data_IF_632386365451
#
_entry.id   IF_632386365451
#
_cell.length_a   1.000
_cell.length_b   1.000
_cell.length_c   1.000
_cell.angle_alpha   90.00
_cell.angle_beta   90.00
_cell.angle_gamma   90.00
#
_symmetry.space_group_name_H-M   'P 1'
#
loop_
_entity.id
_entity.type
_entity.pdbx_description
1 polymer ?
#
# COMPACT_ATOMS: atom_id res chain seq x y z
N UNK A 1 -12.42 -29.54 -15.24
CA UNK A 1 -11.91 -28.20 -16.57
C UNK A 1 -12.92 -28.62 -17.23
N UNK A 2 -13.44 -27.65 -18.22
CA UNK A 2 -14.42 -27.33 -19.28
C UNK A 2 -13.72 -27.56 -20.49
N UNK A 3 -13.84 -28.35 -21.42
CA UNK A 3 -13.17 -28.39 -22.66
C UNK A 3 -13.01 -27.28 -23.63
N UNK A 4 -14.29 -26.55 -23.39
CA UNK A 4 -14.48 -25.38 -24.00
C UNK A 4 -13.64 -24.07 -23.84
N UNK A 5 -12.45 -23.54 -24.87
CA UNK A 5 -11.68 -22.69 -24.55
C UNK A 5 -12.32 -21.46 -23.97
N UNK A 6 -13.45 -20.89 -24.15
CA UNK A 6 -14.02 -19.73 -23.59
C UNK A 6 -14.21 -19.68 -22.57
N UNK A 7 -14.55 -20.90 -22.39
CA UNK A 7 -14.34 -20.80 -20.48
C UNK A 7 -13.49 -20.88 -20.34
N UNK A 8 -12.33 -21.59 -20.41
CA UNK A 8 -10.63 -21.62 -19.96
C UNK A 8 -10.34 -20.43 -20.05
N UNK A 9 -10.23 -19.57 -20.83
CA UNK A 9 -9.77 -18.02 -21.41
C UNK A 9 -10.60 -17.49 -20.14
N UNK A 10 -11.33 -17.30 -19.27
CA UNK A 10 -12.01 -16.08 -18.08
C UNK A 10 -11.64 -17.54 -16.90
N UNK A 11 -11.60 -18.50 -17.05
CA UNK A 11 -11.08 -19.25 -15.88
C UNK A 11 -10.03 -18.69 -15.78
N UNK A 12 -8.52 -18.84 -16.79
CA UNK A 12 -7.63 -18.42 -16.57
C UNK A 12 -7.12 -17.27 -15.83
N UNK A 13 -8.03 -16.23 -16.51
CA UNK A 13 -8.23 -14.78 -16.30
C UNK A 13 -8.77 -14.54 -14.31
N UNK A 14 -9.20 -15.36 -14.18
CA UNK A 14 -9.90 -15.26 -12.81
C UNK A 14 -8.92 -15.73 -12.21
N UNK A 15 -7.69 -16.95 -12.26
CA UNK A 15 -7.40 -17.56 -11.67
C UNK A 15 -5.86 -16.70 -11.52
N UNK A 16 -5.16 -15.92 -12.13
CA UNK A 16 -4.50 -14.70 -12.75
C UNK A 16 -4.82 -13.67 -11.43
N UNK A 17 -6.47 -13.56 -10.94
CA UNK A 17 -6.68 -12.54 -10.36
C UNK A 17 -6.81 -12.87 -9.30
N UNK A 18 -7.04 -14.04 -8.75
CA UNK A 18 -7.00 -14.93 -7.32
C UNK A 18 -5.82 -15.09 -7.25
N UNK A 19 -4.84 -15.54 -7.60
CA UNK A 19 -3.54 -15.69 -7.52
C UNK A 19 -2.69 -13.56 -7.22
N UNK A 20 -3.41 -13.10 -7.32
CA UNK A 20 -2.37 -11.66 -7.13
C UNK A 20 -3.35 -11.09 -5.96
N UNK A 21 -4.84 -11.06 -5.71
CA UNK A 21 -4.96 -11.05 -4.50
C UNK A 21 -4.75 -11.68 -3.66
N UNK A 22 -3.99 -12.94 -3.44
CA UNK A 22 -3.59 -14.03 -2.39
C UNK A 22 -2.34 -13.60 -2.19
N UNK A 23 -1.27 -13.40 -3.26
CA UNK A 23 -0.26 -12.20 -3.23
C UNK A 23 -0.11 -11.43 -2.32
N UNK A 24 -1.32 -10.25 -2.41
CA UNK A 24 -1.55 -8.98 -2.05
C UNK A 24 -1.96 -9.03 -0.35
N UNK A 25 -2.36 -9.95 -0.10
CA UNK A 25 -2.60 -10.58 1.16
C UNK A 25 -1.68 -10.81 1.99
N UNK A 26 -0.88 -11.79 1.45
CA UNK A 26 0.51 -11.99 1.92
C UNK A 26 2.12 -10.94 2.21
N UNK A 27 1.46 -9.73 0.98
CA UNK A 27 2.42 -9.04 1.20
C UNK A 27 2.20 -8.08 2.33
N UNK A 28 1.21 -7.83 2.41
CA UNK A 28 0.60 -6.64 3.44
C UNK A 28 0.88 -6.90 4.55
N UNK A 29 0.77 -8.40 5.66
CA UNK A 29 1.20 -9.01 6.59
C UNK A 29 3.13 -9.02 6.50
N UNK A 30 3.42 -9.06 5.40
CA UNK A 30 5.33 -9.18 5.34
C UNK A 30 5.96 -7.93 5.84
N UNK A 31 6.94 -8.26 6.64
CA UNK A 31 7.84 -7.01 6.83
C UNK A 31 8.96 -6.38 5.98
N UNK A 32 8.67 -4.92 5.79
CA UNK A 32 10.17 -4.51 5.31
C UNK A 32 11.24 -5.38 5.47
N UNK A 33 11.83 -5.88 6.30
CA UNK A 33 12.43 -6.85 6.31
C UNK A 33 12.74 -7.94 5.79
N UNK A 34 11.90 -8.65 5.65
CA UNK A 34 11.43 -9.98 4.67
C UNK A 34 11.05 -10.00 3.46
N UNK A 35 10.66 -8.72 3.17
CA UNK A 35 10.17 -8.33 1.41
C UNK A 35 11.04 -9.00 0.68
N UNK A 36 11.03 -9.97 -0.28
CA UNK A 36 11.72 -10.43 -1.41
C UNK A 36 12.71 -11.10 -0.91
N UNK A 37 13.02 -11.90 0.39
CA UNK A 37 13.92 -12.63 0.84
C UNK A 37 15.07 -11.66 1.52
N UNK A 38 14.53 -10.03 2.18
CA UNK A 38 15.57 -9.77 2.61
C UNK A 38 16.98 -9.07 1.88
N UNK A 39 17.38 -8.96 1.15
CA UNK A 39 18.14 -8.79 0.23
C UNK A 39 18.28 -7.17 0.52
N UNK A 40 17.22 -6.51 -0.33
CA UNK A 40 16.92 -5.22 -0.41
C UNK A 40 17.13 -4.46 0.88
N UNK A 41 16.39 -4.95 1.76
CA UNK A 41 16.49 -4.54 3.23
C UNK A 41 17.97 -3.95 3.74
N UNK A 42 19.12 -5.17 3.83
CA UNK A 42 20.35 -5.11 3.69
C UNK A 42 20.95 -3.73 3.09
N UNK A 43 20.90 -3.67 1.88
CA UNK A 43 21.40 -2.22 1.49
C UNK A 43 20.38 -0.61 1.71
N UNK A 44 19.53 -0.99 2.21
CA UNK A 44 19.01 -0.43 3.00
C UNK A 44 19.51 0.84 4.20
N UNK A 45 19.72 -0.60 5.11
CA UNK A 45 20.40 -0.73 6.24
C UNK A 45 21.94 0.43 5.94
N UNK A 46 22.85 -0.30 4.86
CA UNK A 46 23.87 0.41 4.62
C UNK A 46 23.97 1.92 3.84
N UNK A 47 22.85 2.19 2.93
CA UNK A 47 22.57 3.64 2.58
C UNK A 47 22.32 4.52 3.73
N UNK A 48 21.14 4.04 4.54
CA UNK A 48 20.80 4.94 6.40
C UNK A 48 21.85 5.03 6.68
N UNK A 49 22.95 4.15 7.06
CA UNK A 49 24.45 4.26 7.78
C UNK A 49 24.72 5.58 7.45
N UNK A 50 25.22 5.30 5.80
CA UNK A 50 26.26 6.13 5.77
C UNK A 50 25.52 7.73 5.05
N UNK A 51 23.72 7.75 5.25
CA UNK A 51 23.15 9.08 5.30
C UNK A 51 23.27 9.48 6.73
N UNK A 52 23.63 8.52 7.88
CA UNK A 52 23.75 9.04 9.12
C UNK A 52 24.82 9.67 9.44
N UNK A 53 26.03 10.10 8.91
CA UNK A 53 26.86 10.55 8.74
C UNK A 53 26.50 12.21 8.43
N UNK A 54 25.52 12.56 7.69
CA UNK A 54 25.12 13.35 7.03
C UNK A 54 23.91 13.94 7.86
N UNK A 55 23.40 13.09 8.10
CA UNK A 55 22.16 13.57 9.11
C UNK A 55 22.44 14.37 10.53
N UNK A 56 23.75 14.02 10.91
CA UNK A 56 24.72 13.92 12.28
C UNK A 56 24.97 15.56 11.79
N UNK A 57 25.76 16.05 10.77
CA UNK A 57 26.32 17.46 10.44
C UNK A 57 25.20 18.22 10.62
N UNK A 58 24.39 17.72 9.45
CA UNK A 58 23.17 18.77 9.59
C UNK A 58 22.28 19.25 10.51
N UNK A 59 22.27 18.33 11.86
CA UNK A 59 22.12 18.04 12.71
C UNK A 59 22.73 19.53 13.96
N UNK A 60 23.78 19.65 13.69
CA UNK A 60 24.84 20.65 14.20
C UNK A 60 24.47 21.87 13.71
N UNK A 61 24.03 21.90 12.13
CA UNK A 61 23.67 23.63 11.55
C UNK A 61 22.48 23.55 11.43
N UNK A 62 21.49 22.88 11.85
CA UNK A 62 20.03 22.95 12.49
C UNK A 62 20.07 23.27 13.71
N UNK A 63 20.74 22.87 15.09
CA UNK A 63 21.09 23.27 16.22
C UNK A 63 21.19 24.69 16.70
N UNK A 64 22.36 25.05 15.44
CA UNK A 64 23.01 26.52 15.20
C UNK A 64 21.91 27.39 15.03
N UNK A 65 21.46 27.36 13.83
CA UNK A 65 20.51 28.07 13.14
C UNK A 65 19.23 28.45 13.94
N UNK A 66 18.44 27.19 14.83
CA UNK A 66 17.57 27.38 15.79
C UNK A 66 18.21 28.27 17.18
N UNK A 67 19.59 27.76 17.49
CA UNK A 67 19.98 28.96 18.78
C UNK A 67 20.15 30.15 17.82
N UNK A 68 20.62 30.67 17.17
CA UNK A 68 20.97 31.90 16.54
C UNK A 68 18.99 32.90 16.40
N UNK A 69 18.49 32.03 15.84
CA UNK A 69 16.89 32.90 15.88
C UNK A 69 15.63 32.50 16.84
N UNK A 70 15.97 32.00 18.16
CA UNK A 70 15.56 31.49 19.39
C UNK A 70 16.42 32.33 20.33
N UNK A 71 17.63 32.48 20.33
CA UNK A 71 18.32 33.42 20.97
C UNK A 71 18.37 34.74 20.69
N UNK A 72 17.61 35.69 20.09
CA UNK A 72 17.85 37.37 19.67
C UNK A 72 19.22 37.97 20.27
N UNK A 73 19.25 37.46 21.16
CA UNK A 73 20.26 38.28 22.17
C UNK A 73 20.79 37.19 22.66
N UNK A 74 22.33 37.00 23.16
CA UNK A 74 23.47 36.29 23.39
C UNK A 74 23.02 36.53 24.82
N UNK A 75 22.15 38.07 25.59
CA UNK A 75 21.61 37.56 27.05
C UNK A 75 20.72 36.58 27.44
N UNK A 76 19.92 35.92 26.58
CA UNK A 76 19.05 35.19 26.61
C UNK A 76 19.47 33.96 27.27
N UNK A 77 20.75 33.33 26.39
CA UNK A 77 21.59 31.88 26.35
C UNK A 77 21.52 32.32 27.51
N UNK A 78 21.90 33.23 28.61
CA UNK A 78 22.57 32.71 29.72
C UNK A 78 21.67 32.36 30.63
N UNK A 79 19.90 32.31 30.40
CA UNK A 79 19.29 31.67 31.25
C UNK A 79 19.45 30.63 31.63
N UNK A 80 19.81 29.85 32.60
CA UNK A 80 19.80 28.14 32.47
C UNK A 80 19.00 27.12 32.23
N UNK A 81 17.21 28.26 31.93
CA UNK A 81 16.27 27.14 31.47
C UNK A 81 16.52 27.07 30.23
N UNK A 82 16.77 27.88 29.49
CA UNK A 82 17.42 28.37 27.96
C UNK A 82 18.04 27.40 28.02
N UNK A 83 19.09 27.07 28.29
CA UNK A 83 20.20 26.11 27.68
C UNK A 83 20.25 24.77 27.76
N UNK A 84 19.08 24.57 29.18
CA UNK A 84 18.58 23.03 29.18
C UNK A 84 17.34 22.61 28.23
N UNK A 85 16.57 23.42 27.71
CA UNK A 85 15.67 23.09 26.67
C UNK A 85 16.17 23.15 25.42
N UNK A 86 17.55 23.75 24.89
CA UNK A 86 18.10 23.51 23.64
C UNK A 86 18.84 22.21 23.71
N UNK A 87 19.60 21.89 25.10
CA UNK A 87 20.35 20.89 24.96
C UNK A 87 19.77 19.49 24.82
N UNK A 88 18.62 19.56 25.02
CA UNK A 88 17.61 18.28 25.65
C UNK A 88 17.30 18.07 24.66
N UNK A 89 16.69 18.83 23.46
CA UNK A 89 16.26 19.28 21.95
C UNK A 89 17.17 18.69 21.32
N UNK A 90 18.48 19.20 21.58
CA UNK A 90 19.50 18.72 20.70
C UNK A 90 19.99 17.04 21.24
N UNK A 91 20.07 16.52 21.98
CA UNK A 91 20.00 15.21 22.52
C UNK A 91 19.25 14.12 21.64
N UNK A 92 17.52 14.65 22.15
CA UNK A 92 16.54 13.97 21.57
C UNK A 92 16.11 14.07 19.93
N UNK A 93 17.24 15.15 19.17
CA UNK A 93 17.14 15.13 18.01
C UNK A 93 18.82 14.20 17.70
N UNK A 94 19.90 13.56 18.65
CA UNK A 94 20.76 12.87 17.82
C UNK A 94 20.57 11.68 18.41
N UNK A 95 19.28 11.21 19.39
CA UNK A 95 18.97 9.75 19.56
C UNK A 95 18.28 9.58 18.45
N UNK A 96 17.19 10.17 17.55
CA UNK A 96 16.44 10.48 16.62
C UNK A 96 17.34 9.88 15.22
N UNK A 97 18.42 10.71 15.53
CA UNK A 97 18.97 10.35 14.17
C UNK A 97 19.80 8.60 14.33
N UNK A 98 20.22 8.69 15.62
CA UNK A 98 21.00 7.38 15.46
C UNK A 98 20.26 5.51 15.60
N UNK A 99 19.27 6.34 16.56
CA UNK A 99 18.28 5.03 16.27
C UNK A 99 17.12 4.96 15.19
N UNK A 100 17.16 6.11 14.33
CA UNK A 100 16.43 6.08 13.53
C UNK A 100 15.62 5.13 12.55
N UNK A 101 16.65 4.25 12.17
CA UNK A 101 16.08 2.89 12.04
C UNK A 101 15.09 2.02 12.83
N UNK A 102 15.71 1.65 13.97
CA UNK A 102 14.76 1.40 14.97
C UNK A 102 13.27 2.12 15.16
N UNK A 103 13.30 3.40 15.26
CA UNK A 103 11.93 3.91 15.55
C UNK A 103 11.16 3.78 14.10
N UNK A 104 11.80 3.52 13.07
CA UNK A 104 11.18 3.19 11.93
C UNK A 104 10.30 1.80 11.77
N UNK A 105 10.91 0.92 12.04
CA UNK A 105 10.41 -0.08 12.47
C UNK A 105 9.72 -0.73 13.41
N UNK A 106 9.56 0.69 14.85
CA UNK A 106 8.84 0.00 15.77
C UNK A 106 7.52 1.27 15.12
N UNK A 107 7.37 1.98 14.31
CA UNK A 107 6.48 1.93 13.82
C UNK A 107 5.53 1.43 12.72
N UNK A 108 6.30 0.70 12.23
CA UNK A 108 6.01 -0.34 11.24
C UNK A 108 5.09 -1.24 12.05
N UNK A 109 5.88 -1.80 13.09
CA UNK A 109 5.11 -2.77 13.94
C UNK A 109 3.65 -2.56 14.58
N UNK A 110 3.80 -1.55 14.86
CA UNK A 110 2.61 -0.63 15.82
C UNK A 110 1.44 -0.62 14.47
N UNK A 111 1.46 -0.43 13.31
CA UNK A 111 0.91 -0.33 12.19
C UNK A 111 0.00 -1.50 11.85
N UNK A 112 1.21 -2.53 11.69
CA UNK A 112 1.50 -4.02 11.85
C UNK A 112 0.45 -4.57 12.13
N UNK A 113 0.54 -4.42 13.50
CA UNK A 113 -0.20 -4.69 14.23
C UNK A 113 -1.96 -4.32 14.78
N UNK A 114 -2.18 -3.50 14.06
CA UNK A 114 -3.63 -2.68 13.82
C UNK A 114 -4.24 -3.21 12.35
N UNK A 115 -3.57 -3.31 11.17
CA UNK A 115 -3.39 -4.34 10.25
C UNK A 115 -4.21 -5.95 10.55
N UNK A 116 -2.83 -6.26 11.44
CA UNK A 116 -3.20 -7.69 11.82
C UNK A 116 -5.12 -7.81 12.79
N UNK A 117 -5.37 -6.98 13.05
CA UNK A 117 -6.30 -6.69 14.04
C UNK A 117 -7.40 -6.20 13.16
N UNK A 118 -7.29 -5.55 12.40
CA UNK A 118 -8.65 -5.40 10.96
C UNK A 118 -9.26 -6.59 10.62
N UNK A 119 -7.85 -7.37 10.34
CA UNK A 119 -7.85 -8.81 9.45
C UNK A 119 -8.52 -9.98 10.40
N UNK A 120 -8.02 -9.77 11.65
CA UNK A 120 -8.71 -10.76 12.55
C UNK A 120 -10.30 -10.65 12.91
N UNK A 121 -10.59 -9.46 13.29
CA UNK A 121 -12.02 -8.87 13.55
C UNK A 121 -13.20 -9.03 12.05
N UNK A 122 -12.40 -8.80 11.14
CA UNK A 122 -13.35 -9.18 9.97
C UNK A 122 -13.33 -10.53 9.84
N UNK A 123 -13.13 -11.55 10.25
CA UNK A 123 -13.16 -13.00 9.89
C UNK A 123 -12.50 -13.75 8.14
N UNK A 124 -12.13 -12.49 8.18
CA UNK A 124 -11.66 -12.80 6.26
C UNK A 124 -9.96 -13.04 6.84
N UNK A 125 -9.42 -14.33 6.89
CA UNK A 125 -8.46 -15.07 6.79
C UNK A 125 -7.82 -15.16 5.46
N UNK A 126 -8.45 -14.94 4.73
CA UNK A 126 -7.94 -14.99 2.89
C UNK A 126 -9.07 -14.22 2.12
N UNK A 127 -8.48 -13.98 1.04
CA UNK A 127 -9.49 -13.50 -0.06
C UNK A 127 -10.83 -14.09 -0.53
N UNK A 128 -11.47 -14.00 -0.42
CA UNK A 128 -12.94 -15.00 -1.39
C UNK A 128 -11.90 -14.76 -2.95
N UNK A 129 -11.98 -16.12 -3.37
CA UNK A 129 -12.03 -16.46 -4.84
C UNK A 129 -13.07 -16.44 -5.45
N UNK A 130 -13.09 -15.21 -6.79
CA UNK A 130 -13.82 -15.16 -7.83
C UNK A 130 -13.51 -16.30 -8.85
N UNK A 131 -15.13 -17.06 -8.58
CA UNK A 131 -14.89 -18.01 -9.47
C UNK A 131 -16.13 -18.03 -10.68
N UNK A 132 -16.45 -18.78 -11.16
CA UNK A 132 -16.92 -18.29 -12.92
C UNK A 132 -18.08 -19.09 -12.51
N UNK A 133 -19.43 -18.74 -12.41
CA UNK A 133 -20.80 -19.54 -11.68
C UNK A 133 -21.09 -21.00 -13.19
N UNK A 134 -21.29 -21.68 -12.48
CA UNK A 134 -21.44 -22.60 -12.82
C UNK A 134 -22.65 -22.30 -13.96
N UNK A 135 -23.67 -21.93 -13.63
CA UNK A 135 -25.32 -21.03 -14.73
C UNK A 135 -24.45 -20.39 -16.41
N UNK A 136 -23.38 -19.63 -16.13
CA UNK A 136 -22.63 -19.24 -16.85
C UNK A 136 -21.51 -20.31 -17.94
N UNK A 137 -21.30 -21.54 -17.17
CA UNK A 137 -20.06 -22.34 -17.66
C UNK A 137 -21.50 -22.77 -18.94
N UNK A 138 -22.53 -23.37 -18.22
CA UNK A 138 -23.60 -24.15 -18.90
C UNK A 138 -24.03 -23.41 -20.18
N UNK A 139 -24.16 -21.78 -19.95
CA UNK A 139 -24.90 -20.86 -20.79
C UNK A 139 -23.62 -20.64 -21.76
N UNK A 140 -22.44 -20.88 -21.64
CA UNK A 140 -20.74 -21.33 -22.51
C UNK A 140 -21.50 -22.25 -23.70
N UNK A 141 -21.03 -23.66 -22.91
CA UNK A 141 -21.23 -24.73 -23.30
C UNK A 141 -22.59 -25.27 -24.15
N UNK A 142 -23.62 -25.00 -23.99
CA UNK A 142 -24.99 -24.90 -24.61
C UNK A 142 -24.62 -24.04 -26.37
N UNK A 143 -23.64 -22.71 -26.47
CA UNK A 143 -23.52 -22.14 -27.45
C UNK A 143 -22.99 -23.15 -28.81
N UNK A 144 -23.45 -22.72 -29.57
CA UNK A 144 -23.22 -23.58 -30.94
C UNK A 144 -22.14 -22.88 -31.54
N UNK A 145 -21.26 -23.55 -32.29
CA UNK A 145 -19.53 -23.12 -32.89
C UNK A 145 -19.95 -21.90 -33.54
N UNK A 146 -21.16 -21.33 -34.33
CA UNK A 146 -20.59 -20.07 -34.85
C UNK A 146 -21.32 -18.91 -33.74
N UNK A 147 -21.82 -19.54 -32.63
CA UNK A 147 -21.87 -18.46 -31.64
C UNK A 147 -21.12 -18.36 -30.59
N UNK A 148 -20.31 -19.35 -30.35
CA UNK A 148 -18.78 -19.17 -30.07
C UNK A 148 -17.52 -18.14 -30.25
N UNK A 149 -17.67 -17.63 -31.63
CA UNK A 149 -16.47 -17.09 -32.71
C UNK A 149 -16.97 -15.51 -31.41
N UNK A 150 -17.84 -14.61 -31.17
CA UNK A 150 -18.37 -13.64 -30.41
C UNK A 150 -17.97 -13.72 -29.42
N UNK A 151 -18.26 -14.60 -28.40
CA UNK A 151 -18.05 -15.38 -27.02
C UNK A 151 -16.76 -15.00 -26.82
N UNK A 152 -15.79 -16.06 -27.62
CA UNK A 152 -14.52 -16.02 -27.63
C UNK A 152 -13.81 -14.07 -27.36
N UNK A 153 -14.59 -13.58 -28.65
CA UNK A 153 -13.72 -12.24 -28.57
C UNK A 153 -14.43 -11.61 -27.29
N UNK A 154 -15.08 -11.30 -26.63
CA UNK A 154 -15.27 -11.09 -25.60
C UNK A 154 -15.17 -11.32 -24.65
N UNK A 155 -14.77 -12.94 -25.08
CA UNK A 155 -13.97 -13.50 -23.40
C UNK A 155 -12.68 -13.46 -23.33
N UNK A 156 -11.81 -13.13 -24.52
CA UNK A 156 -10.63 -12.78 -24.87
C UNK A 156 -10.29 -11.01 -24.30
N UNK A 157 -11.60 -10.09 -24.51
CA UNK A 157 -10.45 -8.59 -24.29
C UNK A 157 -11.29 -8.98 -22.26
N UNK A 158 -12.18 -9.05 -22.19
CA UNK A 158 -12.47 -9.56 -20.63
C UNK A 158 -11.46 -10.10 -19.59
N UNK A 159 -10.94 -10.96 -20.27
CA UNK A 159 -10.14 -11.41 -19.70
C UNK A 159 -8.28 -10.90 -19.81
N UNK A 160 -8.29 -10.10 -20.55
CA UNK A 160 -7.18 -9.32 -20.84
C UNK A 160 -7.41 -8.10 -19.75
N UNK A 161 -8.18 -7.29 -19.89
CA UNK A 161 -8.91 -6.28 -19.17
C UNK A 161 -8.43 -6.67 -17.28
N UNK A 162 -9.30 -8.06 -16.97
CA UNK A 162 -8.63 -8.67 -15.62
C UNK A 162 -7.45 -8.73 -15.58
N UNK A 163 -7.03 -8.71 -16.37
CA UNK A 163 -4.70 -9.49 -16.22
C UNK A 163 -4.67 -7.89 -15.77
N UNK A 164 -4.87 -7.37 -16.56
CA UNK A 164 -4.03 -6.07 -16.40
C UNK A 164 -4.52 -5.50 -15.23
N UNK A 165 -5.72 -5.39 -14.76
CA UNK A 165 -6.24 -5.34 -13.30
C UNK A 165 -5.39 -5.87 -12.32
N UNK A 166 -4.90 -6.59 -12.37
CA UNK A 166 -4.79 -7.65 -11.04
C UNK A 166 -3.15 -7.22 -11.38
N UNK A 167 -2.33 -6.86 -12.59
CA UNK A 167 -0.90 -6.27 -12.29
C UNK A 167 -0.87 -4.75 -11.61
N UNK A 168 -2.36 -3.87 -11.91
CA UNK A 168 -2.11 -2.58 -11.62
C UNK A 168 -2.34 -2.81 -9.85
N UNK A 169 -3.24 -3.71 -9.68
CA UNK A 169 -3.75 -3.66 -8.12
C UNK A 169 -1.85 -4.28 -7.61
N UNK A 170 -1.20 -5.33 -8.10
CA UNK A 170 -0.39 -5.56 -7.21
C UNK A 170 0.95 -4.35 -7.23
N UNK A 171 1.19 -4.27 -8.57
CA UNK A 171 2.16 -3.29 -8.65
C UNK A 171 1.94 -2.11 -7.68
N UNK A 172 0.30 -1.59 -7.04
CA UNK A 172 0.22 -0.77 -5.76
C UNK A 172 0.84 -1.27 -4.91
N UNK A 173 0.62 -2.11 -4.62
CA UNK A 173 1.50 -2.89 -3.16
C UNK A 173 2.42 -2.36 -2.99
N UNK A 174 3.14 -3.33 -4.03
CA UNK A 174 4.94 -3.27 -4.51
C UNK A 174 5.29 -1.48 -4.24
N UNK A 175 4.55 -0.57 -4.80
CA UNK A 175 4.87 0.62 -4.59
C UNK A 175 4.79 0.94 -3.34
N UNK A 176 3.94 0.54 -2.38
CA UNK A 176 4.20 1.14 -0.88
C UNK A 176 6.04 0.01 -0.54
N UNK A 177 6.03 -0.30 -0.51
CA UNK A 177 7.54 -0.93 -0.38
C UNK A 177 8.25 -0.22 -0.46
N UNK A 178 8.23 0.20 -1.73
CA UNK A 178 9.27 1.50 -2.90
C UNK A 178 9.39 2.33 -1.37
N UNK A 179 8.10 3.13 -1.50
CA UNK A 179 7.98 4.24 -0.63
C UNK A 179 8.64 3.73 0.90
N UNK A 180 8.12 2.69 1.49
CA UNK A 180 8.99 2.49 3.12
C UNK A 180 10.34 2.33 2.78
N UNK A 181 11.11 1.76 1.69
CA UNK A 181 12.93 1.99 2.23
C UNK A 181 13.08 3.15 1.79
N UNK A 182 12.66 3.92 0.75
CA UNK A 182 13.28 5.59 0.68
C UNK A 182 13.21 6.55 1.85
N UNK A 183 11.72 6.08 2.55
CA UNK A 183 11.90 7.26 3.66
C UNK A 183 12.82 6.22 4.95
N UNK A 184 12.77 5.04 4.82
CA UNK A 184 14.04 4.54 5.60
C UNK A 184 15.44 4.73 5.20
N UNK A 185 15.59 4.84 4.08
CA UNK A 185 17.12 5.29 3.72
C UNK A 185 17.36 6.88 4.24
N UNK A 186 16.79 7.55 3.88
CA UNK A 186 16.66 9.08 4.12
C UNK A 186 16.15 9.23 5.61
N UNK A 187 15.82 8.95 6.52
CA UNK A 187 15.57 9.37 7.65
C UNK A 187 16.46 10.11 8.41
N UNK A 188 17.85 9.85 8.31
CA UNK A 188 18.35 10.76 9.14
C UNK A 188 18.15 12.34 8.63
N UNK A 189 17.93 12.33 7.22
CA UNK A 189 17.87 14.04 6.57
C UNK A 189 17.20 14.83 7.68
N UNK A 190 15.87 14.18 7.47
CA UNK A 190 14.45 15.19 8.04
C UNK A 190 14.42 15.42 9.72
N UNK A 191 15.15 13.66 10.37
CA UNK A 191 15.37 13.39 11.48
C UNK A 191 16.40 14.73 12.43
N UNK A 192 17.25 14.96 11.27
CA UNK A 192 18.33 16.50 12.01
C UNK A 192 17.34 17.69 11.72
N UNK A 193 16.32 18.04 10.96
CA UNK A 193 15.72 19.08 11.95
C UNK A 193 15.11 19.41 13.24
N UNK A 194 14.97 18.61 14.01
CA UNK A 194 14.32 18.06 15.17
C UNK A 194 14.86 19.15 16.05
N UNK A 195 16.37 19.68 15.62
CA UNK A 195 17.36 20.07 16.46
C UNK A 195 16.76 21.55 16.34
N UNK A 196 16.61 22.23 15.53
CA UNK A 196 16.20 23.65 14.84
C UNK A 196 14.57 23.73 15.38
N UNK A 197 14.33 25.04 16.28
CA UNK A 197 13.02 25.09 16.30
C UNK A 197 12.20 25.55 14.97
N UNK A 198 12.92 26.34 14.16
CA UNK A 198 12.39 26.92 13.23
C UNK A 198 12.07 25.37 12.07
N UNK A 199 12.78 24.60 12.01
CA UNK A 199 13.23 23.56 11.22
C UNK A 199 12.22 21.96 11.71
N UNK A 200 11.99 22.33 12.66
CA UNK A 200 11.02 20.65 13.66
C UNK A 200 10.27 20.28 12.61
N UNK A 201 9.19 21.65 11.85
CA UNK A 201 8.45 21.05 11.40
C UNK A 201 8.31 20.06 10.11
N UNK A 202 9.49 19.97 9.37
CA UNK A 202 10.25 18.99 8.32
C UNK A 202 10.27 17.73 9.13
N UNK A 203 11.22 17.79 10.17
CA UNK A 203 10.68 16.46 10.94
C UNK A 203 9.52 15.96 11.26
N UNK A 204 8.34 16.59 11.77
CA UNK A 204 7.12 16.34 12.41
C UNK A 204 6.67 15.51 10.94
N UNK A 205 6.43 16.32 9.48
CA UNK A 205 5.68 16.04 8.67
C UNK A 205 6.24 14.22 8.46
N UNK A 206 7.84 14.75 8.12
CA UNK A 206 8.29 13.13 7.68
C UNK A 206 7.67 12.26 8.45
N UNK A 207 7.57 12.11 9.95
CA UNK A 207 7.57 11.14 10.81
C UNK A 207 5.85 10.48 10.40
N UNK A 208 5.11 11.52 10.17
CA UNK A 208 3.47 11.75 9.85
C UNK A 208 3.15 11.22 8.24
N UNK A 209 4.21 11.47 7.24
CA UNK A 209 4.12 11.13 6.35
C UNK A 209 4.73 9.36 5.94
N UNK A 210 5.73 8.69 6.81
CA UNK A 210 5.80 7.98 7.11
C UNK A 210 4.67 6.62 7.56
N UNK A 211 4.20 7.61 8.62
CA UNK A 211 3.18 6.70 9.18
C UNK A 211 1.82 6.63 8.53
N UNK A 212 1.74 7.17 7.42
CA UNK A 212 0.70 7.67 6.37
C UNK A 212 1.38 6.41 5.64
N UNK A 213 2.04 5.82 5.03
CA UNK A 213 2.57 4.71 4.06
C UNK A 213 2.61 3.53 4.62
N UNK A 214 2.65 3.31 5.97
CA UNK A 214 2.95 2.20 6.97
C UNK A 214 1.09 1.94 6.92
N UNK A 215 0.07 2.91 6.86
CA UNK A 215 -1.07 3.19 7.34
C UNK A 215 -1.47 2.33 6.09
N UNK A 216 -1.57 2.78 4.60
CA UNK A 216 -1.59 2.47 3.52
C UNK A 216 -1.74 0.86 3.57
N UNK A 217 -1.50 0.05 4.26
CA UNK A 217 -1.82 -1.43 4.16
C UNK A 217 -2.99 -1.20 4.86
N UNK A 218 -3.46 -0.24 5.93
CA UNK A 218 -4.56 -0.69 6.54
C UNK A 218 -5.88 -0.61 5.82
N UNK A 219 -5.65 0.58 4.63
CA UNK A 219 -6.56 1.05 3.63
C UNK A 219 -6.88 0.47 2.37
N UNK A 220 -5.73 -0.86 2.23
CA UNK A 220 -5.36 -1.48 1.17
C UNK A 220 -6.52 -2.89 1.92
N UNK A 221 -5.96 -3.78 2.99
CA UNK A 221 -6.91 -4.30 3.92
C UNK A 221 -8.58 -4.18 3.71
N UNK A 222 -8.66 -3.02 3.94
CA UNK A 222 -10.00 -2.60 4.25
C UNK A 222 -11.19 -2.16 3.12
N UNK A 223 -10.07 -2.48 2.15
CA UNK A 223 -10.61 -2.48 0.28
C UNK A 223 -10.95 -3.44 0.05
N UNK A 224 -10.12 -4.75 0.34
CA UNK A 224 -10.18 -6.49 -0.25
C UNK A 224 -11.63 -6.31 0.68
N UNK A 225 -11.20 -6.32 1.98
CA UNK A 225 -12.26 -6.61 2.71
C UNK A 225 -14.10 -6.20 2.70
N UNK A 226 -14.15 -4.63 2.01
CA UNK A 226 -15.32 -4.25 1.81
C UNK A 226 -15.55 -4.78 0.10
N UNK A 227 -14.84 -4.87 -0.40
CA UNK A 227 -14.63 -5.28 -2.10
C UNK A 227 -15.28 -7.02 -1.76
N UNK A 228 -14.74 -7.76 -0.79
CA UNK A 228 -15.14 -9.30 -0.66
C UNK A 228 -16.87 -9.29 -0.03
N UNK A 229 -17.07 -8.57 0.57
CA UNK A 229 -18.51 -7.90 0.54
C UNK A 229 -19.54 -7.67 -0.03
N UNK A 230 -19.41 -7.05 -0.90
CA UNK A 230 -19.73 -5.92 -2.44
C UNK A 230 -19.72 -7.28 -3.25
N UNK A 231 -18.78 -8.16 -3.56
CA UNK A 231 -18.57 -8.39 -4.69
C UNK A 231 -19.30 -10.16 -4.37
N UNK A 232 -19.98 -10.11 -3.32
CA UNK A 232 -20.02 -11.54 -2.54
C UNK A 232 -21.84 -12.09 -3.78
N UNK A 233 -22.17 -11.36 -3.80
CA UNK A 233 -23.48 -11.36 -5.06
C UNK A 233 -23.11 -11.71 -6.53
N UNK A 234 -23.26 -12.46 -6.66
CA UNK A 234 -23.22 -12.84 -8.08
C UNK A 234 -23.99 -11.88 -9.31
N UNK A 235 -23.62 -11.01 -10.11
CA UNK A 235 -23.82 -10.52 -11.23
C UNK A 235 -25.30 -10.94 -11.91
N UNK A 236 -26.41 -10.70 -11.67
CA UNK A 236 -27.75 -10.69 -12.19
C UNK A 236 -27.62 -10.86 -13.33
N UNK A 237 -27.55 -12.12 -14.23
CA UNK A 237 -28.15 -12.35 -15.72
C UNK A 237 -29.11 -12.58 -16.06
N UNK A 238 -30.12 -12.07 -17.37
CA UNK A 238 -30.94 -11.75 -17.43
C UNK A 238 -31.18 -13.50 -18.35
N UNK A 239 -31.75 -14.17 -18.07
CA UNK A 239 -32.09 -15.99 -18.69
C UNK A 239 -32.54 -15.80 -20.00
N UNK A 240 -33.63 -14.76 -20.29
CA UNK A 240 -34.21 -14.58 -21.89
C UNK A 240 -33.35 -13.68 -23.16
N UNK A 241 -31.87 -13.42 -22.21
CA UNK A 241 -31.73 -12.74 -23.79
C UNK A 241 -30.37 -13.84 -24.19
N UNK A 242 -30.13 -13.23 -25.17
CA UNK A 242 -28.90 -14.27 -26.28
C UNK A 242 -27.63 -14.20 -25.55
N UNK A 243 -26.79 -16.09 -25.37
CA UNK A 243 -25.89 -16.24 -24.27
C UNK A 243 -24.67 -15.49 -24.59
N UNK A 244 -24.31 -14.67 -26.22
CA UNK A 244 -23.32 -13.53 -26.02
C UNK A 244 -23.71 -12.31 -25.22
N UNK A 245 -25.08 -12.11 -24.93
CA UNK A 245 -25.17 -10.42 -24.24
C UNK A 245 -24.99 -10.69 -22.74
N UNK A 246 -25.55 -12.28 -22.58
CA UNK A 246 -25.28 -12.41 -20.92
C UNK A 246 -23.89 -12.65 -20.43
N UNK A 247 -22.96 -13.09 -21.33
CA UNK A 247 -21.97 -13.14 -20.86
C UNK A 247 -21.35 -12.09 -20.94
N UNK A 248 -21.35 -10.84 -22.38
CA UNK A 248 -20.66 -9.52 -22.07
C UNK A 248 -21.08 -8.96 -20.63
N UNK A 249 -22.77 -8.75 -20.75
CA UNK A 249 -23.27 -8.35 -19.13
C UNK A 249 -22.47 -8.80 -18.24
N UNK A 250 -22.36 -10.13 -17.63
CA UNK A 250 -21.83 -10.77 -17.00
C UNK A 250 -20.12 -9.85 -16.77
N UNK A 251 -18.90 -10.41 -17.71
CA UNK A 251 -18.16 -9.87 -17.77
C UNK A 251 -18.42 -8.09 -17.61
N UNK A 252 -18.83 -7.17 -18.34
CA UNK A 252 -18.96 -6.16 -17.82
C UNK A 252 -19.80 -5.80 -16.29
N UNK A 253 -20.30 -6.29 -15.79
CA UNK A 253 -20.37 -6.07 -14.18
C UNK A 253 -18.91 -6.71 -13.65
N UNK A 254 -18.64 -7.68 -14.12
CA UNK A 254 -17.49 -8.13 -12.91
C UNK A 254 -16.08 -6.93 -13.19
N UNK A 255 -15.80 -6.85 -14.55
CA UNK A 255 -14.81 -6.09 -14.52
C UNK A 255 -14.65 -4.87 -14.15
N UNK A 256 -16.29 -3.96 -13.73
CA UNK A 256 -16.79 -3.02 -13.36
C UNK A 256 -16.12 -2.73 -11.41
N UNK A 257 -16.86 -4.20 -10.92
CA UNK A 257 -16.55 -4.39 -9.49
C UNK A 257 -14.80 -4.40 -9.16
N UNK A 258 -14.11 -5.04 -10.13
CA UNK A 258 -12.90 -4.95 -9.86
C UNK A 258 -12.03 -3.69 -10.26
N UNK A 259 -12.86 -3.17 -11.28
CA UNK A 259 -12.33 -1.49 -11.44
C UNK A 259 -12.54 -0.85 -10.05
N UNK A 260 -13.65 -0.78 -9.24
CA UNK A 260 -13.64 -0.06 -7.95
C UNK A 260 -12.88 -0.70 -6.96
N UNK A 261 -12.81 -2.23 -6.82
CA UNK A 261 -11.56 -2.36 -5.98
C UNK A 261 -9.84 -1.78 -6.50
N UNK A 262 -9.97 -1.37 -7.68
CA UNK A 262 -8.54 -1.22 -8.06
C UNK A 262 -8.34 0.10 -7.76
N UNK A 263 -9.47 0.80 -8.31
CA UNK A 263 -9.60 2.22 -7.71
C UNK A 263 -9.02 2.49 -6.14
N UNK A 264 -9.89 2.09 -5.05
CA UNK A 264 -10.01 1.98 -4.01
C UNK A 264 -8.84 2.01 -3.29
N UNK A 265 -7.84 0.35 -3.93
CA UNK A 265 -6.61 0.66 -3.68
C UNK A 265 -5.74 1.51 -4.14
N UNK A 266 -5.67 1.96 -4.77
CA UNK A 266 -5.13 3.18 -5.70
C UNK A 266 -5.12 4.57 -5.32
N UNK A 267 -6.30 4.92 -4.68
CA UNK A 267 -6.62 5.62 -3.56
C UNK A 267 -6.38 5.79 -2.26
N UNK A 268 -5.50 4.88 -1.98
CA UNK A 268 -5.20 3.88 -0.04
C UNK A 268 -4.26 5.85 -0.19
N UNK A 269 -2.96 5.31 -0.76
CA UNK A 269 -2.65 6.47 -0.43
C UNK A 269 -3.08 7.94 -0.33
N UNK A 270 -3.49 8.28 -0.86
CA UNK A 270 -4.60 9.83 -0.88
C UNK A 270 -5.33 9.65 0.54
N UNK A 271 -6.19 9.19 0.16
CA UNK A 271 -7.06 8.63 1.91
C UNK A 271 -6.28 8.79 2.67
N UNK A 272 -5.44 8.17 2.94
CA UNK A 272 -4.34 8.33 4.57
C UNK A 272 -3.65 9.92 4.77
N UNK A 273 -3.09 9.93 3.26
CA UNK A 273 -2.62 11.52 3.70
C UNK A 273 -3.42 12.78 4.10
N UNK A 274 -5.13 12.35 3.08
CA UNK A 274 -6.07 13.37 3.56
C UNK A 274 -6.13 13.27 5.34
N UNK A 275 -6.37 12.26 5.79
CA UNK A 275 -6.75 11.61 7.14
C UNK A 275 -5.81 11.89 8.19
N UNK A 276 -4.44 12.06 7.46
CA UNK A 276 -3.07 12.38 8.24
C UNK A 276 -2.85 14.48 8.41
N UNK A 277 -3.93 14.94 7.84
CA UNK A 277 -3.37 16.08 7.47
C UNK A 277 -2.18 17.39 6.81
N UNK A 278 -1.88 15.98 5.37
CA UNK A 278 -1.10 16.47 4.40
C UNK A 278 -1.09 16.33 3.34
#
# INVERSE_FOLDING_TARGET
MSDNWVVQNLENALETWNEKLAEIWQLITTTPQDFKGGGIWGVIVNINGAVQSIGLALLVLFFVAGMVKTCGSFTEVKKPEHALKLFVRFAIAKGAITYGMELMLALFNIVQGTISTIMSSAGFGSPQQTVLPAEMITTIEDCGFFESIPLWAVTLIGGLFITVMSFILIMTVYGRFFKLYMYTALAPIPLSTFAGEPSQNVGKSFIKSYCAVCLEGAVIVLSCIIFSLFASSPPVVNPDEAAVTQVWSYIGELLFNMLVLVGSVKMSDRIIREMMGL
#
